data_IF_101225301066
#
_entry.id   IF_101225301066
#
_cell.length_a   1.000
_cell.length_b   1.000
_cell.length_c   1.000
_cell.angle_alpha   90.00
_cell.angle_beta   90.00
_cell.angle_gamma   90.00
#
_symmetry.space_group_name_H-M   'P 1'
#
loop_
_entity.id
_entity.type
_entity.pdbx_description
1 polymer ?
#
# COMPACT_ATOMS: atom_id res chain seq x y z
N UNK A 1 -19.68 -24.72 13.84
CA UNK A 1 -18.93 -25.97 13.39
C UNK A 1 -19.22 -26.84 13.90
N UNK A 2 -20.17 -28.53 13.29
CA UNK A 2 -19.16 -29.55 14.28
C UNK A 2 -18.26 -29.91 14.71
N UNK A 3 -18.13 -30.40 16.28
CA UNK A 3 -16.98 -30.80 16.69
C UNK A 3 -16.69 -31.90 17.44
N UNK A 4 -17.09 -32.93 16.50
CA UNK A 4 -17.50 -34.88 17.27
C UNK A 4 -16.22 -35.08 16.82
N UNK A 5 -15.88 -35.02 15.38
CA UNK A 5 -14.67 -35.95 14.96
C UNK A 5 -13.04 -35.14 15.27
N UNK A 6 -12.16 -35.51 15.28
CA UNK A 6 -10.77 -34.87 15.15
C UNK A 6 -10.74 -34.44 13.82
N UNK A 7 -11.42 -34.78 12.31
CA UNK A 7 -11.12 -33.92 11.51
C UNK A 7 -12.03 -32.36 11.41
N UNK A 8 -13.25 -32.26 12.12
CA UNK A 8 -13.72 -31.48 12.46
C UNK A 8 -13.10 -29.81 13.30
N UNK A 9 -12.64 -30.93 14.64
CA UNK A 9 -11.46 -30.35 15.51
C UNK A 9 -10.55 -29.38 14.87
N UNK A 10 -9.71 -30.14 13.70
CA UNK A 10 -8.83 -29.49 12.95
C UNK A 10 -8.94 -28.72 12.34
N UNK A 11 -9.70 -28.63 11.52
CA UNK A 11 -10.63 -27.43 10.72
C UNK A 11 -11.11 -25.98 11.52
N UNK A 12 -11.67 -26.35 12.75
CA UNK A 12 -12.10 -25.46 13.46
C UNK A 12 -10.75 -24.89 13.93
N UNK A 13 -9.85 -25.36 14.59
CA UNK A 13 -8.91 -24.79 14.97
C UNK A 13 -7.95 -24.03 13.58
N UNK A 14 -8.05 -24.62 12.54
CA UNK A 14 -7.45 -23.38 10.88
C UNK A 14 -7.83 -23.04 10.99
N UNK A 15 -9.42 -22.58 11.25
CA UNK A 15 -9.92 -21.75 10.88
C UNK A 15 -9.97 -20.62 11.76
N UNK A 16 -9.89 -21.04 13.01
CA UNK A 16 -9.35 -19.49 14.27
C UNK A 16 -7.67 -18.91 14.14
N UNK A 17 -7.05 -20.08 13.56
CA UNK A 17 -5.94 -19.11 13.06
C UNK A 17 -5.84 -18.62 11.83
N UNK A 18 -6.31 -19.03 10.79
CA UNK A 18 -6.74 -17.78 10.09
C UNK A 18 -7.51 -16.39 10.32
N UNK A 19 -8.13 -16.21 11.42
CA UNK A 19 -8.61 -15.59 11.58
C UNK A 19 -7.48 -14.52 12.41
N UNK A 20 -6.10 -14.45 12.79
CA UNK A 20 -5.47 -13.95 13.68
C UNK A 20 -4.86 -12.67 12.74
N UNK A 21 -5.50 -11.70 12.56
CA UNK A 21 -5.01 -10.65 11.68
C UNK A 21 -3.70 -10.02 12.34
N UNK A 22 -3.00 -10.43 13.46
CA UNK A 22 -2.10 -9.62 13.65
C UNK A 22 -0.62 -10.70 12.98
N UNK A 23 -0.96 -11.92 13.07
CA UNK A 23 0.36 -12.57 11.95
C UNK A 23 -0.52 -11.93 10.93
N UNK A 24 -1.35 -11.97 10.14
CA UNK A 24 -1.37 -11.70 8.84
C UNK A 24 -0.93 -10.65 8.81
N UNK A 25 -0.95 -9.67 9.36
CA UNK A 25 -0.18 -7.71 9.04
C UNK A 25 1.32 -8.22 9.09
N UNK A 26 1.82 -9.05 10.04
CA UNK A 26 3.05 -9.19 10.66
C UNK A 26 3.37 -10.01 8.82
N UNK A 27 3.40 -11.14 8.48
CA UNK A 27 3.39 -11.77 7.35
C UNK A 27 3.47 -10.53 6.28
N UNK A 28 2.75 -9.91 6.14
CA UNK A 28 2.25 -9.30 4.54
C UNK A 28 3.18 -8.03 4.85
N UNK A 29 3.10 -7.25 5.58
CA UNK A 29 3.92 -5.86 5.98
C UNK A 29 5.30 -5.76 7.06
N UNK A 30 5.27 -7.26 7.31
CA UNK A 30 6.45 -6.82 8.23
C UNK A 30 6.52 -6.56 9.85
N UNK A 31 8.08 -6.50 10.17
CA UNK A 31 7.48 -6.06 11.73
C UNK A 31 8.53 -4.56 11.71
N UNK A 32 7.74 -4.01 12.46
CA UNK A 32 8.26 -2.62 12.97
C UNK A 32 9.13 -2.80 14.36
N UNK A 33 9.97 -2.23 13.78
CA UNK A 33 11.15 -2.56 14.78
C UNK A 33 11.58 -0.78 15.70
N UNK A 34 11.59 -0.21 15.21
CA UNK A 34 11.51 1.20 15.71
C UNK A 34 10.48 2.36 15.37
N UNK A 35 10.04 3.34 16.04
CA UNK A 35 9.10 4.38 16.13
C UNK A 35 10.41 5.85 15.83
N UNK A 36 10.37 6.80 14.69
CA UNK A 36 11.35 7.60 15.56
C UNK A 36 10.51 8.95 14.40
N UNK A 37 11.08 9.68 14.75
CA UNK A 37 10.89 11.03 14.10
C UNK A 37 10.13 11.11 12.75
N UNK A 38 9.09 11.07 12.41
CA UNK A 38 8.44 10.93 11.35
C UNK A 38 8.96 11.68 9.97
N UNK A 39 9.30 11.65 8.58
CA UNK A 39 8.96 12.44 7.60
C UNK A 39 8.13 12.35 7.27
N UNK A 40 7.07 13.51 6.81
CA UNK A 40 5.59 13.89 6.44
C UNK A 40 6.08 13.83 4.64
N UNK A 41 5.16 13.15 3.86
CA UNK A 41 4.81 13.28 2.45
C UNK A 41 3.74 13.59 1.67
N UNK A 42 3.09 14.07 0.82
CA UNK A 42 2.11 14.45 0.33
C UNK A 42 2.38 14.03 -1.21
N UNK A 43 1.53 13.03 -1.41
CA UNK A 43 1.39 12.15 -3.18
C UNK A 43 0.02 12.78 -3.45
N UNK A 44 0.31 12.83 -4.95
CA UNK A 44 -1.13 13.10 -5.62
C UNK A 44 -0.79 12.31 -6.87
N UNK A 45 -1.54 11.85 -7.88
CA UNK A 45 -1.88 11.21 -9.08
C UNK A 45 -2.87 12.09 -9.69
N UNK A 46 -2.56 12.19 -11.11
CA UNK A 46 -3.54 12.79 -12.01
C UNK A 46 -3.56 12.29 -13.05
N UNK A 47 -4.62 11.90 -13.64
CA UNK A 47 -4.54 11.72 -15.35
C UNK A 47 -5.99 12.92 -16.24
N UNK A 48 -4.81 13.34 -17.30
CA UNK A 48 -5.66 14.04 -18.17
C UNK A 48 -6.33 13.24 -19.11
N UNK A 49 -7.68 13.26 -19.93
CA UNK A 49 -8.39 12.48 -20.29
C UNK A 49 -8.58 10.82 -19.75
N UNK A 50 -9.10 10.56 -18.73
CA UNK A 50 -9.07 8.99 -17.72
C UNK A 50 -9.74 8.57 -18.91
N UNK A 51 -9.52 6.93 -18.79
CA UNK A 51 -10.58 6.61 -19.56
C UNK A 51 -10.50 6.73 -21.30
N UNK A 52 -9.80 7.17 -21.67
CA UNK A 52 -9.50 7.50 -23.07
C UNK A 52 -8.45 6.99 -23.82
N UNK A 53 -8.31 6.68 -25.13
CA UNK A 53 -7.01 6.15 -25.68
C UNK A 53 -5.60 7.36 -25.46
N UNK A 54 -6.25 8.40 -25.20
CA UNK A 54 -5.44 9.55 -25.27
C UNK A 54 -4.66 9.85 -23.49
N UNK A 55 -4.99 8.99 -22.96
CA UNK A 55 -5.22 9.22 -21.47
C UNK A 55 -3.76 9.22 -20.99
N UNK A 56 -3.57 10.41 -20.11
CA UNK A 56 -1.95 10.99 -19.71
C UNK A 56 -1.80 10.76 -18.32
N UNK A 57 -1.25 10.31 -17.60
CA UNK A 57 -1.47 10.43 -16.07
C UNK A 57 0.24 10.18 -15.35
N UNK A 58 0.08 11.63 -14.59
CA UNK A 58 1.76 11.36 -13.95
C UNK A 58 1.39 11.28 -12.36
N UNK A 59 2.24 10.91 -11.73
CA UNK A 59 2.44 10.59 -10.29
C UNK A 59 3.31 11.76 -9.17
N UNK A 60 2.73 12.46 -8.36
CA UNK A 60 3.59 13.64 -8.03
C UNK A 60 4.35 13.14 -6.02
N UNK A 61 5.12 13.50 -5.85
CA UNK A 61 4.83 13.35 -4.33
C UNK A 61 6.35 14.83 -3.84
N UNK A 62 6.09 15.15 -2.78
CA UNK A 62 6.07 16.69 -2.33
C UNK A 62 6.34 15.98 -0.59
N UNK A 63 7.46 16.38 -0.40
CA UNK A 63 8.27 16.27 1.11
C UNK A 63 8.57 17.69 1.51
N UNK A 64 8.26 18.80 0.71
CA UNK A 64 8.52 20.15 1.63
C UNK A 64 9.40 20.68 1.07
N UNK A 65 9.33 22.05 0.81
CA UNK A 65 9.86 23.08 0.16
C UNK A 65 11.39 22.90 -0.06
N UNK A 66 12.08 22.94 -1.27
CA UNK A 66 13.56 22.40 -1.70
C UNK A 66 14.06 21.02 -0.90
N UNK A 67 12.76 20.31 -0.53
CA UNK A 67 13.08 18.89 -0.70
C UNK A 67 13.96 17.86 -2.11
N UNK A 68 15.31 17.69 -2.10
CA UNK A 68 15.51 16.70 -2.98
C UNK A 68 14.62 15.26 -3.17
N UNK A 69 14.19 14.91 -2.10
CA UNK A 69 12.99 14.09 -2.21
C UNK A 69 12.10 13.93 -3.26
N UNK A 70 11.55 15.66 -3.75
CA UNK A 70 10.75 15.74 -4.49
C UNK A 70 10.98 14.81 -5.75
N UNK A 71 9.43 14.40 -6.55
CA UNK A 71 9.56 14.42 -7.77
C UNK A 71 8.17 14.16 -8.29
N UNK A 72 8.42 14.24 -9.75
CA UNK A 72 7.07 13.69 -10.26
C UNK A 72 7.70 13.30 -11.75
N UNK A 73 6.57 11.78 -11.78
CA UNK A 73 6.99 10.96 -13.16
C UNK A 73 5.75 11.06 -13.77
N UNK A 74 6.34 10.74 -15.44
CA UNK A 74 5.05 9.88 -16.09
C UNK A 74 4.58 8.45 -15.34
N UNK A 75 3.25 8.27 -15.54
CA UNK A 75 2.58 6.69 -14.66
C UNK A 75 3.15 6.04 -15.89
N UNK A 76 3.78 4.82 -15.70
CA UNK A 76 4.03 3.63 -16.36
C UNK A 76 2.43 2.82 -16.96
N UNK A 77 2.13 1.63 -17.74
CA UNK A 77 0.99 0.99 -17.86
C UNK A 77 -0.12 1.73 -18.17
N UNK A 78 -1.10 1.30 -17.60
CA UNK A 78 -2.46 1.85 -17.83
C UNK A 78 -2.89 3.68 -17.09
N UNK A 79 -3.15 4.28 -18.29
CA UNK A 79 -3.24 5.85 -17.97
C UNK A 79 -4.76 6.46 -17.20
N UNK A 80 -4.56 5.96 -15.70
CA UNK A 80 -5.61 6.58 -14.83
C UNK A 80 -5.50 7.04 -13.90
N UNK A 81 -6.29 8.02 -13.20
CA UNK A 81 -6.15 8.00 -11.41
C UNK A 81 -5.89 7.67 -10.66
N UNK A 82 -6.15 6.77 -10.42
CA UNK A 82 -6.16 5.09 -9.46
C UNK A 82 -4.61 4.96 -9.83
N UNK A 83 -4.49 4.35 -10.97
CA UNK A 83 -2.62 3.97 -11.21
C UNK A 83 -1.85 4.62 -10.56
N UNK A 84 -2.30 6.03 -11.18
CA UNK A 84 -1.25 7.56 -11.00
C UNK A 84 -1.01 7.69 -9.32
N UNK A 85 -2.28 7.48 -8.56
CA UNK A 85 -1.97 7.56 -6.72
C UNK A 85 -1.40 6.55 -6.32
N UNK A 86 -1.16 4.88 -6.86
CA UNK A 86 -0.20 4.06 -6.69
C UNK A 86 0.86 4.03 -6.84
N UNK A 87 0.99 4.58 -8.11
CA UNK A 87 2.39 4.87 -8.38
C UNK A 87 3.07 5.98 -7.33
N UNK A 88 2.17 6.98 -7.41
CA UNK A 88 2.84 8.02 -6.13
C UNK A 88 3.07 7.58 -4.74
N UNK A 89 2.35 6.61 -4.39
CA UNK A 89 2.48 5.77 -2.99
C UNK A 89 3.55 4.94 -3.43
N UNK A 90 3.55 3.90 -4.30
CA UNK A 90 4.90 3.21 -4.53
C UNK A 90 6.01 4.23 -4.64
N UNK A 91 6.44 5.29 -5.17
CA UNK A 91 7.50 6.01 -5.05
C UNK A 91 7.50 6.28 -3.86
N UNK A 92 6.33 6.85 -2.81
CA UNK A 92 6.45 7.17 -1.65
C UNK A 92 7.69 6.89 -0.68
N UNK A 93 7.28 5.61 -0.49
CA UNK A 93 7.60 4.38 0.31
C UNK A 93 9.00 4.08 0.05
N UNK A 94 9.52 3.66 -1.70
CA UNK A 94 10.57 3.51 -1.91
C UNK A 94 11.86 4.56 -1.84
N UNK A 95 11.09 5.75 -1.77
CA UNK A 95 11.82 7.22 -1.77
C UNK A 95 12.66 7.77 -0.10
N UNK A 96 11.39 7.04 0.75
CA UNK A 96 11.67 7.60 2.33
C UNK A 96 12.74 7.08 2.49
N UNK A 97 13.74 7.15 3.70
CA UNK A 97 14.38 6.40 4.50
C UNK A 97 13.14 5.24 5.24
N UNK A 98 13.73 3.95 4.85
CA UNK A 98 13.34 2.13 5.71
C UNK A 98 13.16 2.87 6.69
N UNK A 99 14.33 3.41 7.39
CA UNK A 99 14.80 3.12 8.74
C UNK A 99 13.45 4.37 9.80
N UNK A 100 12.69 5.18 9.08
CA UNK A 100 12.14 6.35 9.69
C UNK A 100 10.86 6.38 9.33
N UNK A 101 10.08 6.76 10.63
CA UNK A 101 8.52 6.54 10.45
C UNK A 101 7.74 7.41 9.29
N UNK A 102 7.02 6.65 8.61
CA UNK A 102 6.65 7.76 7.26
C UNK A 102 5.05 8.22 7.23
N UNK A 103 5.01 9.37 7.36
CA UNK A 103 3.42 9.59 6.90
C UNK A 103 2.94 10.26 5.74
N UNK A 104 1.97 9.47 5.05
CA UNK A 104 1.74 9.54 3.40
C UNK A 104 0.29 10.60 3.75
N UNK A 105 0.41 11.48 3.07
CA UNK A 105 -0.86 11.83 3.18
C UNK A 105 -1.67 11.97 1.40
N UNK A 106 -2.60 11.82 1.56
CA UNK A 106 -3.02 11.69 0.17
C UNK A 106 -5.04 12.25 0.15
N UNK A 107 -5.73 12.81 -1.04
CA UNK A 107 -6.87 12.51 -1.17
C UNK A 107 -7.09 11.46 -1.72
N UNK A 108 -6.46 10.55 -2.01
CA UNK A 108 -6.96 8.74 -2.59
C UNK A 108 -7.65 7.72 -1.58
N UNK A 109 -8.73 7.99 -1.03
CA UNK A 109 -9.02 6.64 -0.27
C UNK A 109 -8.93 5.49 -0.80
N UNK A 110 -9.01 5.35 -2.42
CA UNK A 110 -8.73 4.18 -2.97
C UNK A 110 -7.21 3.72 -2.35
N UNK A 111 -5.94 4.71 -3.29
CA UNK A 111 -4.44 4.15 -2.54
C UNK A 111 -4.74 3.59 -1.37
N UNK A 112 -5.09 4.32 -0.12
CA UNK A 112 -4.95 3.95 1.05
C UNK A 112 -5.62 2.60 1.24
N UNK A 113 -6.99 2.43 1.55
CA UNK A 113 -7.69 1.33 1.45
C UNK A 113 -7.42 0.04 0.79
N UNK A 114 -6.53 0.11 -0.41
CA UNK A 114 -6.28 -0.58 -1.37
C UNK A 114 -4.97 -1.76 -0.79
N UNK A 115 -4.00 -0.56 0.25
CA UNK A 115 -2.87 -1.25 1.43
C UNK A 115 -4.01 -1.38 2.72
N UNK A 116 -4.39 -0.79 3.32
CA UNK A 116 -5.29 -1.29 4.52
C UNK A 116 -6.34 -2.57 4.50
N UNK A 117 -7.16 -2.32 3.54
CA UNK A 117 -8.64 -3.04 3.85
C UNK A 117 -8.10 -3.88 2.32
N UNK A 118 -7.56 -3.78 1.16
CA UNK A 118 -8.12 -4.90 0.55
C UNK A 118 -6.38 -5.84 0.51
N UNK A 119 -5.42 -5.54 0.91
CA UNK A 119 -4.10 -6.38 1.00
C UNK A 119 -3.95 -7.28 0.73
N UNK A 120 -4.76 -7.63 2.54
CA UNK A 120 -4.90 -9.37 2.76
C UNK A 120 -5.58 -10.13 1.73
N UNK A 121 -6.58 -9.65 1.05
CA UNK A 121 -7.35 -10.07 0.32
C UNK A 121 -6.71 -10.50 -1.32
N UNK A 122 -5.88 -9.53 -1.85
CA UNK A 122 -5.24 -9.47 -2.88
C UNK A 122 -3.99 -10.36 -2.75
N UNK A 123 -3.50 -10.54 -1.68
CA UNK A 123 -2.53 -11.38 -1.50
C UNK A 123 -2.65 -12.75 -1.61
N UNK A 124 -3.96 -13.14 -0.88
CA UNK A 124 -4.39 -14.38 -0.43
C UNK A 124 -4.49 -15.00 -2.14
N UNK A 125 -5.29 -13.80 -2.93
CA UNK A 125 -5.77 -14.22 -4.34
C UNK A 125 -4.61 -13.93 -5.69
N UNK A 126 -2.77 -13.76 -4.87
CA UNK A 126 -1.70 -13.91 -5.59
C UNK A 126 -1.49 -12.81 -6.25
N UNK A 127 -2.48 -11.45 -6.01
CA UNK A 127 -2.27 -10.12 -6.68
C UNK A 127 -2.70 -10.18 -8.55
N UNK A 128 -3.71 -10.68 -8.32
CA UNK A 128 -4.45 -11.01 -9.80
C UNK A 128 -5.27 -9.99 -10.51
N UNK A 129 -5.49 -8.58 -9.07
CA UNK A 129 -6.31 -8.12 -9.61
C UNK A 129 -5.78 -6.15 -9.94
N UNK A 130 -6.97 -5.54 -10.31
CA UNK A 130 -6.48 -4.75 -11.04
C UNK A 130 -5.26 -3.60 -10.14
N UNK A 131 -4.08 -3.61 -10.90
CA UNK A 131 -3.48 -2.60 -10.54
C UNK A 131 -2.49 -3.58 -9.51
N UNK A 132 -2.45 -4.78 -9.44
CA UNK A 132 -2.25 -6.13 -8.37
C UNK A 132 -0.62 -5.96 -8.27
N UNK A 133 0.29 -5.24 -9.71
CA UNK A 133 1.83 -5.31 -10.24
C UNK A 133 2.05 -4.33 -9.11
N UNK A 134 1.45 -2.86 -9.02
CA UNK A 134 1.92 -2.22 -8.21
C UNK A 134 1.78 -2.47 -6.84
N UNK A 135 0.28 -3.01 -6.26
CA UNK A 135 0.09 -3.57 -4.91
C UNK A 135 1.24 -4.29 -4.34
N UNK A 136 1.54 -5.64 -5.49
CA UNK A 136 2.46 -6.08 -4.81
C UNK A 136 4.12 -5.22 -4.52
N UNK A 137 3.73 -4.71 -5.41
CA UNK A 137 5.44 -4.14 -5.36
C UNK A 137 5.25 -2.97 -3.62
N UNK A 138 4.39 -2.35 -3.66
CA UNK A 138 4.09 -1.30 -2.60
C UNK A 138 4.23 -2.14 -0.93
N UNK A 139 3.62 -3.45 -1.63
CA UNK A 139 3.49 -4.33 0.18
C UNK A 139 4.78 -4.87 0.46
N UNK A 140 5.78 -5.25 -0.64
CA UNK A 140 6.96 -5.77 -0.66
C UNK A 140 8.07 -4.60 0.03
N UNK A 141 7.92 -3.48 -0.66
CA UNK A 141 8.80 -2.15 0.16
C UNK A 141 8.31 -1.88 1.46
N UNK A 142 6.73 -1.61 1.63
CA UNK A 142 6.51 -1.96 2.89
C UNK A 142 7.12 -2.63 3.82
N UNK A 143 6.86 -4.45 3.49
CA UNK A 143 7.59 -5.29 3.91
C UNK A 143 9.26 -5.05 4.60
N UNK A 144 9.63 -4.72 3.58
CA UNK A 144 11.53 -3.78 3.91
C UNK A 144 11.67 -3.19 4.84
N UNK A 145 10.71 -2.45 5.18
CA UNK A 145 10.76 -1.32 6.42
C UNK A 145 10.81 -1.45 7.25
N UNK A 146 11.91 -1.26 8.66
CA UNK A 146 11.57 -1.38 9.74
C UNK A 146 11.34 -0.43 10.81
N UNK A 147 10.38 0.82 10.28
CA UNK A 147 9.91 1.87 10.55
C UNK A 147 8.10 2.17 9.95
N UNK A 148 7.46 2.34 10.45
CA UNK A 148 6.12 2.22 10.26
C UNK A 148 5.73 3.21 9.33
N UNK A 149 4.43 2.88 8.67
CA UNK A 149 4.05 3.94 8.12
C UNK A 149 2.49 4.22 8.60
N UNK A 150 2.17 5.85 8.37
CA UNK A 150 1.07 6.13 9.04
C UNK A 150 0.32 6.89 7.55
N UNK A 151 -0.81 6.38 7.35
CA UNK A 151 -1.78 7.04 6.42
C UNK A 151 -2.74 8.18 6.63
N UNK A 152 -2.77 9.32 6.10
CA UNK A 152 -3.44 10.62 6.51
C UNK A 152 -4.30 10.82 5.27
N UNK A 153 -6.04 10.38 5.32
CA UNK A 153 -6.94 10.99 4.27
C UNK A 153 -6.77 12.62 4.40
N UNK A 154 -6.54 13.36 3.49
CA UNK A 154 -6.86 14.54 3.17
C UNK A 154 -7.89 15.07 2.20
N UNK A 155 -8.79 16.33 2.42
CA UNK A 155 -9.60 16.59 2.26
C UNK A 155 -9.21 17.18 0.34
#
# INVERSE_FOLDING_TARGET
LPNETELDKILIETLAAGKDTTKKSFILFGSVLAVTTPTAVVICGYCKSSGKHTAQAGAAMFFGNNSALNNFVRVWGQQNNARADLVALLLAVQRAPKTKSLIISTRSEYAIRSITDYAYKNDACGWTCVNGDILKSITGWIQCRTAPIHFNHIK
#
